data_IF_350281118804
#
_entry.id   IF_350281118804
#
_cell.length_a   1.000
_cell.length_b   1.000
_cell.length_c   1.000
_cell.angle_alpha   90.00
_cell.angle_beta   90.00
_cell.angle_gamma   90.00
#
_symmetry.space_group_name_H-M   'P 1'
#
loop_
_entity.id
_entity.type
_entity.pdbx_description
1 polymer ?
#
# COMPACT_ATOMS: atom_id res chain seq x y z
N UNK A 1 13.82 -14.79 -4.19
CA UNK A 1 12.80 -13.63 -5.21
C UNK A 1 11.48 -13.59 -4.36
N UNK A 2 10.81 -12.49 -3.99
CA UNK A 2 9.40 -12.23 -3.86
C UNK A 2 8.81 -12.43 -4.54
N UNK A 3 7.86 -13.42 -3.99
CA UNK A 3 6.50 -14.09 -4.48
C UNK A 3 5.60 -12.49 -4.84
N UNK A 4 5.30 -12.57 -5.89
CA UNK A 4 3.98 -11.37 -6.49
C UNK A 4 2.55 -11.53 -6.63
N UNK A 5 2.48 -12.75 -6.48
CA UNK A 5 1.09 -13.15 -6.81
C UNK A 5 0.24 -12.41 -5.95
N UNK A 6 -0.89 -11.94 -6.21
CA UNK A 6 -1.90 -11.43 -5.22
C UNK A 6 -3.17 -12.02 -5.80
N UNK A 7 -3.73 -12.97 -4.84
CA UNK A 7 -4.91 -14.11 -4.21
C UNK A 7 -6.45 -13.14 -4.33
N UNK A 8 -6.36 -12.02 -3.48
CA UNK A 8 -7.18 -11.46 -2.81
C UNK A 8 -7.87 -9.99 -3.76
N UNK A 9 -8.85 -10.45 -4.27
CA UNK A 9 -9.50 -8.87 -4.89
C UNK A 9 -10.51 -8.51 -4.43
N UNK A 10 -10.58 -7.04 -4.27
CA UNK A 10 -11.91 -6.30 -3.88
C UNK A 10 -12.11 -5.38 -4.64
N UNK A 11 -13.67 -5.04 -4.54
CA UNK A 11 -14.19 -3.64 -4.94
C UNK A 11 -12.89 -2.29 -4.88
N UNK A 12 -12.52 -1.59 -5.62
CA UNK A 12 -11.90 -0.41 -4.96
C UNK A 12 -11.95 1.07 -5.50
N UNK A 13 -11.86 2.15 -5.21
CA UNK A 13 -11.49 2.98 -5.90
C UNK A 13 -10.37 3.76 -7.04
N UNK A 14 -9.52 2.32 -5.98
CA UNK A 14 -8.17 2.31 -7.55
C UNK A 14 -7.32 3.67 -7.48
N UNK A 15 -7.35 4.67 -7.42
CA UNK A 15 -6.90 6.12 -7.39
C UNK A 15 -7.18 7.06 -6.08
N UNK A 16 -7.64 6.07 -4.72
CA UNK A 16 -7.80 6.85 -3.59
C UNK A 16 -6.38 7.64 -3.21
N UNK A 17 -6.32 8.82 -3.17
CA UNK A 17 -5.24 9.90 -2.82
C UNK A 17 -5.89 11.06 -1.93
N UNK A 18 -5.51 11.70 -1.05
CA UNK A 18 -5.55 12.68 -0.22
C UNK A 18 -6.54 14.18 -1.20
N UNK A 19 -6.37 13.62 -2.37
CA UNK A 19 -7.16 15.13 -3.15
C UNK A 19 -8.57 14.23 -3.77
N UNK A 20 -8.64 13.04 -3.92
CA UNK A 20 -10.50 12.71 -3.87
C UNK A 20 -10.91 12.32 -2.84
N UNK A 21 -10.29 12.74 -1.49
CA UNK A 21 -10.92 12.59 -0.15
C UNK A 21 -11.47 14.19 0.48
N UNK A 22 -12.69 14.56 0.20
CA UNK A 22 -13.51 15.79 0.84
C UNK A 22 -14.11 15.58 2.41
N UNK A 23 -13.53 17.15 2.92
CA UNK A 23 -14.15 17.14 4.50
C UNK A 23 -14.99 18.77 4.64
N UNK A 24 -15.94 18.85 5.49
CA UNK A 24 -15.87 18.27 7.15
C UNK A 24 -16.70 17.34 6.90
N UNK A 25 -17.86 16.44 5.58
CA UNK A 25 -18.25 15.42 5.40
C UNK A 25 -17.63 14.69 4.46
N UNK A 26 -17.97 13.21 5.27
CA UNK A 26 -16.55 12.77 4.23
C UNK A 26 -17.03 12.25 2.92
N UNK A 27 -16.84 12.39 1.74
CA UNK A 27 -16.78 12.23 0.40
C UNK A 27 -15.77 12.03 -0.40
N UNK A 28 -15.83 11.28 -1.10
CA UNK A 28 -15.20 10.50 -2.12
C UNK A 28 -15.58 10.67 -3.80
N UNK A 29 -14.26 11.10 -4.64
CA UNK A 29 -14.79 11.98 -5.78
C UNK A 29 -14.09 11.22 -6.68
N UNK A 30 -14.17 11.54 -8.07
CA UNK A 30 -13.45 11.12 -9.25
C UNK A 30 -13.49 9.44 -9.92
N UNK A 31 -14.36 8.85 -9.41
CA UNK A 31 -14.88 7.09 -9.62
C UNK A 31 -13.89 6.38 -10.50
N UNK A 32 -13.08 7.48 -11.87
CA UNK A 32 -13.34 6.66 -12.90
C UNK A 32 -12.26 5.38 -13.19
N UNK A 33 -11.41 5.41 -12.14
CA UNK A 33 -10.74 4.16 -12.36
C UNK A 33 -11.41 2.97 -11.68
N UNK A 34 -12.60 3.15 -10.91
CA UNK A 34 -13.26 1.98 -10.14
C UNK A 34 -13.16 0.80 -10.62
N UNK A 35 -13.24 -0.34 -9.92
CA UNK A 35 -12.86 -1.70 -10.13
C UNK A 35 -12.34 -2.58 -8.97
N UNK A 36 -12.29 -3.58 -9.50
CA UNK A 36 -11.91 -4.98 -9.06
C UNK A 36 -10.32 -4.40 -9.01
N UNK A 37 -9.65 -4.25 -7.53
CA UNK A 37 -8.00 -4.04 -7.16
C UNK A 37 -7.71 -5.34 -6.28
N UNK A 38 -6.39 -5.44 -6.22
CA UNK A 38 -5.68 -6.16 -4.96
C UNK A 38 -6.10 -5.65 -3.73
N UNK A 39 -6.66 -6.18 -3.01
CA UNK A 39 -6.99 -5.74 -1.65
C UNK A 39 -5.70 -5.16 -1.28
N UNK A 40 -6.19 -3.68 -0.15
CA UNK A 40 -4.83 -2.86 0.18
C UNK A 40 -4.55 -1.59 -0.35
N UNK A 41 -5.09 -1.99 -1.96
CA UNK A 41 -4.80 -0.87 -2.79
C UNK A 41 -5.33 0.76 -2.36
N UNK A 42 -6.24 0.70 -2.08
CA UNK A 42 -6.70 2.07 -1.75
C UNK A 42 -6.75 2.50 -0.33
N UNK A 43 -5.66 1.26 0.84
CA UNK A 43 -5.03 1.53 1.75
C UNK A 43 -3.67 2.31 1.37
N UNK A 44 -3.05 1.41 0.69
CA UNK A 44 -1.81 1.66 0.37
C UNK A 44 -1.34 3.67 -0.10
N UNK A 45 -2.09 3.59 -1.21
CA UNK A 45 -2.51 5.13 -1.73
C UNK A 45 -2.15 6.27 -0.65
N UNK A 46 -3.22 6.40 0.12
CA UNK A 46 -3.12 7.32 0.96
C UNK A 46 -2.11 6.94 2.33
N UNK A 47 -1.71 5.74 2.75
CA UNK A 47 -0.84 5.52 3.40
C UNK A 47 0.74 5.98 2.55
N UNK A 48 1.22 5.72 1.39
CA UNK A 48 2.12 6.24 0.53
C UNK A 48 2.30 7.76 0.17
N UNK A 49 1.14 8.62 0.00
CA UNK A 49 1.18 9.98 -0.05
C UNK A 49 1.59 10.80 1.29
N UNK A 50 0.99 9.85 1.95
CA UNK A 50 1.81 10.70 4.11
C UNK A 50 2.75 9.97 4.76
N UNK A 51 3.90 9.60 3.65
CA UNK A 51 5.07 9.30 4.42
C UNK A 51 5.90 10.47 4.35
N UNK A 52 5.59 11.54 3.49
CA UNK A 52 6.50 13.16 4.08
C UNK A 52 6.39 13.15 5.63
N UNK A 53 4.98 12.77 5.95
CA UNK A 53 4.59 13.48 7.69
C UNK A 53 4.33 12.04 8.35
N UNK A 54 5.90 11.61 9.10
CA UNK A 54 5.42 10.49 9.35
C UNK A 54 4.28 9.99 10.45
N UNK A 55 4.15 11.18 11.10
CA UNK A 55 2.83 10.66 11.93
C UNK A 55 1.35 10.46 11.35
N UNK A 56 1.14 11.32 10.06
CA UNK A 56 0.28 10.90 9.14
C UNK A 56 0.56 9.35 8.44
N UNK A 57 1.28 8.89 8.34
CA UNK A 57 1.61 7.63 7.85
C UNK A 57 1.16 6.21 8.91
N UNK A 58 1.63 6.35 9.99
CA UNK A 58 1.84 5.92 11.00
C UNK A 58 0.11 5.87 11.29
N UNK A 59 -0.64 6.79 11.37
CA UNK A 59 -2.09 6.94 11.61
C UNK A 59 -2.58 6.02 10.74
N UNK A 60 -2.65 6.32 9.17
CA UNK A 60 -3.22 5.85 7.89
C UNK A 60 -2.52 4.19 8.10
N UNK A 61 -1.49 3.50 8.65
CA UNK A 61 -1.39 2.57 8.76
C UNK A 61 -2.25 2.11 10.05
N UNK A 62 -2.43 2.21 11.17
CA UNK A 62 -2.82 1.98 12.16
C UNK A 62 -4.67 2.20 12.24
N UNK A 63 -5.08 2.84 11.32
CA UNK A 63 -6.79 3.05 11.14
C UNK A 63 -6.75 1.50 9.81
N UNK A 64 -5.97 1.76 9.14
CA UNK A 64 -6.33 0.37 8.14
C UNK A 64 -5.48 -0.86 7.94
N UNK A 65 -4.83 -0.83 9.40
CA UNK A 65 -4.44 -2.36 9.50
C UNK A 65 -4.98 -3.36 8.88
N UNK A 66 -5.88 -3.73 8.65
CA UNK A 66 -6.72 -4.94 8.25
C UNK A 66 -6.03 -4.90 7.01
N UNK A 67 -6.13 -4.05 6.09
CA UNK A 67 -6.02 -4.20 5.05
C UNK A 67 -4.30 -4.40 4.68
N UNK A 68 -3.57 -3.32 4.84
CA UNK A 68 -2.12 -3.22 4.58
C UNK A 68 -1.28 -4.23 5.21
N UNK A 69 -1.57 -5.14 6.22
CA UNK A 69 -1.30 -5.83 7.33
C UNK A 69 -1.51 -7.69 6.68
N UNK A 70 -2.43 -7.16 5.45
CA UNK A 70 -2.18 -8.09 4.15
C UNK A 70 -1.39 -9.01 3.61
N UNK A 71 -1.19 -9.74 2.85
CA UNK A 71 -0.22 -9.76 2.48
C UNK A 71 -0.76 -9.31 0.76
N UNK A 72 -1.26 -9.01 0.22
CA UNK A 72 -1.73 -8.02 -0.62
C UNK A 72 -1.54 -6.99 -0.44
N UNK A 73 -2.24 -6.22 0.92
CA UNK A 73 -1.50 -4.73 1.20
C UNK A 73 -0.30 -4.58 0.99
N UNK A 74 0.61 -5.27 1.85
CA UNK A 74 1.99 -5.56 1.74
C UNK A 74 2.39 -5.64 0.37
N UNK A 75 2.21 -6.11 -0.49
CA UNK A 75 2.72 -6.07 -2.09
C UNK A 75 2.00 -4.77 -2.50
N UNK A 76 0.67 -3.70 -2.74
CA UNK A 76 0.24 -2.95 -2.80
C UNK A 76 0.90 -1.78 -2.15
N UNK A 77 1.25 -1.75 -0.53
CA UNK A 77 2.52 -0.58 -0.23
C UNK A 77 3.39 -0.42 -0.97
N UNK A 78 4.55 -2.04 -1.14
CA UNK A 78 5.80 -1.91 -1.72
C UNK A 78 5.04 -1.68 -3.04
N UNK A 79 3.98 -1.89 -3.88
CA UNK A 79 3.99 -1.19 -4.89
C UNK A 79 4.33 0.44 -5.48
N UNK A 80 3.22 0.88 -4.77
CA UNK A 80 3.11 2.35 -3.95
C UNK A 80 4.66 2.74 -4.21
N UNK A 81 5.57 2.21 -3.28
CA UNK A 81 6.65 2.71 -2.63
C UNK A 81 7.81 2.75 -4.36
N UNK A 82 7.60 1.37 -4.91
CA UNK A 82 8.65 1.09 -5.75
C UNK A 82 8.26 2.25 -7.27
N UNK A 83 6.86 2.67 -7.33
CA UNK A 83 6.63 3.75 -8.02
C UNK A 83 7.00 4.80 -7.77
N UNK A 84 7.14 5.23 -6.72
CA UNK A 84 8.20 6.31 -6.23
C UNK A 84 9.96 6.76 -6.11
N UNK A 85 10.11 5.47 -6.19
CA UNK A 85 12.08 5.05 -5.98
C UNK A 85 11.84 4.50 -7.53
N UNK A 86 11.06 5.07 -8.81
CA UNK A 86 11.80 3.85 -9.84
C UNK A 86 12.37 5.18 -10.25
N UNK A 87 12.78 4.18 -11.63
CA UNK A 87 13.69 5.06 -12.40
C UNK A 87 13.65 6.69 -12.45
N UNK A 88 12.49 7.11 -12.63
CA UNK A 88 12.36 8.80 -13.06
C UNK A 88 11.72 9.33 -11.83
N UNK A 89 12.06 9.02 -10.53
CA UNK A 89 12.11 9.75 -9.44
C UNK A 89 12.90 10.66 -9.43
N UNK A 90 12.19 12.14 -9.17
CA UNK A 90 12.56 13.26 -9.48
C UNK A 90 13.65 13.26 -7.56
N UNK A 91 14.40 13.61 -7.41
CA UNK A 91 15.40 13.90 -6.53
C UNK A 91 15.20 14.73 -4.94
N UNK A 92 14.66 15.33 -5.23
CA UNK A 92 13.94 16.47 -4.20
C UNK A 92 12.79 15.71 -3.77
N UNK A 93 11.92 14.81 -4.46
CA UNK A 93 10.53 14.30 -3.80
C UNK A 93 10.74 14.04 -2.51
N UNK A 94 9.51 14.53 -1.76
CA UNK A 94 10.08 14.22 0.02
C UNK A 94 9.37 13.28 -0.22
N UNK A 95 8.88 12.29 -0.91
CA UNK A 95 8.33 10.87 -0.90
C UNK A 95 9.61 9.73 -1.27
N UNK A 96 10.69 10.39 -1.54
CA UNK A 96 11.63 9.42 -1.90
C UNK A 96 12.66 8.80 -1.20
N UNK A 97 12.67 9.65 -0.17
CA UNK A 97 13.49 8.69 1.34
C UNK A 97 12.59 7.88 2.22
N UNK A 98 11.51 8.74 2.51
CA UNK A 98 10.21 7.53 2.98
C UNK A 98 10.47 6.46 2.15
N UNK A 99 10.04 6.30 0.95
CA UNK A 99 9.65 5.26 0.35
C UNK A 99 10.27 4.27 0.05
N UNK A 100 11.67 4.79 -0.45
CA UNK A 100 13.35 3.72 0.33
C UNK A 100 12.87 3.03 1.50
N UNK A 101 13.13 3.51 2.64
CA UNK A 101 12.68 2.93 3.59
C UNK A 101 12.12 2.19 4.00
N UNK A 102 10.03 2.38 3.51
CA UNK A 102 9.33 1.52 3.76
C UNK A 102 9.16 0.49 2.55
N UNK A 103 9.84 0.47 1.46
CA UNK A 103 10.42 -0.24 0.57
C UNK A 103 11.33 -1.59 0.59
N UNK A 104 12.17 -1.38 2.06
CA UNK A 104 13.50 -2.12 2.23
C UNK A 104 12.61 -2.75 3.57
N UNK A 105 11.85 -2.56 4.43
CA UNK A 105 10.95 -3.06 5.38
C UNK A 105 10.18 -4.36 4.96
N UNK A 106 9.47 -3.61 3.81
CA UNK A 106 7.75 -4.49 3.02
C UNK A 106 8.58 -5.54 2.33
N UNK A 107 9.69 -5.52 1.95
CA UNK A 107 10.60 -6.55 1.26
C UNK A 107 11.09 -7.65 2.24
N UNK A 108 11.39 -7.27 3.60
CA UNK A 108 12.30 -8.46 4.43
C UNK A 108 10.59 -8.88 4.93
N UNK A 109 9.97 -8.23 5.14
CA UNK A 109 8.52 -8.68 6.01
C UNK A 109 7.60 -10.03 4.71
N UNK A 110 7.96 -9.68 3.00
CA UNK A 110 7.36 -10.05 2.66
C UNK A 110 8.11 -11.48 2.27
N UNK A 111 9.44 -11.23 2.58
CA UNK A 111 10.46 -12.54 2.40
C UNK A 111 10.24 -13.45 3.80
N UNK A 112 9.95 -12.77 5.32
CA UNK A 112 9.65 -13.61 5.76
C UNK A 112 8.25 -14.48 5.94
N UNK A 113 7.44 -13.78 5.33
CA UNK A 113 5.90 -14.51 5.26
C UNK A 113 6.29 -15.97 4.13
N UNK A 114 7.11 -15.63 3.19
CA UNK A 114 7.31 -16.45 1.77
C UNK A 114 8.14 -17.67 2.97
N UNK A 115 8.97 -17.68 4.02
CA UNK A 115 9.60 -18.66 4.20
C UNK A 115 8.70 -19.58 5.22
N UNK A 116 7.70 -19.49 5.95
CA UNK A 116 7.01 -19.85 6.38
C UNK A 116 6.14 -20.90 6.13
N UNK A 117 6.10 -22.45 6.13
CA UNK A 117 5.69 -23.41 5.37
C UNK A 117 4.35 -23.52 5.68
N UNK A 118 3.37 -23.35 4.37
CA UNK A 118 1.94 -23.45 4.78
C UNK A 118 1.57 -24.36 5.77
N UNK A 119 1.10 -24.61 6.80
CA UNK A 119 0.73 -24.93 7.58
C UNK A 119 -0.41 -25.92 6.99
N UNK A 120 0.03 -27.59 6.86
CA UNK A 120 -0.81 -28.23 6.65
C UNK A 120 -2.08 -27.91 7.15
N UNK A 121 -2.95 -27.79 6.18
CA UNK A 121 -4.42 -27.86 6.42
C UNK A 121 -4.96 -29.29 7.33
N UNK A 122 -5.74 -29.00 8.54
CA UNK A 122 -6.39 -29.89 9.06
C UNK A 122 -7.82 -29.76 8.53
N UNK A 123 -7.90 -31.64 8.00
CA UNK A 123 -8.94 -32.06 7.05
C UNK A 123 -9.18 -32.02 6.04
#
# INVERSE_FOLDING_TARGET
>A
MTDTMVEEWRPAHADLTWANVTGPELCMIDWEDWGMAPRGLDAATPWGYSLAVPALAERVWSERRPDLESRSGLLMALFFCAKVAGPHAHPEDPLLKPARKEAARLIAELGDAGQRPHGSRPH
#
